data_IF_174524095822
#
_entry.id   IF_174524095822
#
_cell.length_a   1.000
_cell.length_b   1.000
_cell.length_c   1.000
_cell.angle_alpha   90.00
_cell.angle_beta   90.00
_cell.angle_gamma   90.00
#
_symmetry.space_group_name_H-M   'P 1'
#
loop_
_entity.id
_entity.type
_entity.pdbx_description
1 polymer ?
#
# COMPACT_ATOMS: atom_id res chain seq x y z
N UNK A 1 12.13 -1.37 -18.96
CA UNK A 1 11.11 -1.59 -18.09
C UNK A 1 9.67 -0.92 -18.62
N UNK A 2 8.88 -2.07 -18.82
CA UNK A 2 7.56 -1.68 -18.92
C UNK A 2 7.05 -1.11 -17.47
N UNK A 3 5.87 -0.33 -17.97
CA UNK A 3 5.31 0.47 -17.11
C UNK A 3 4.29 -0.24 -16.17
N UNK A 4 4.09 -1.14 -16.43
CA UNK A 4 3.01 -2.53 -16.56
C UNK A 4 3.91 -3.24 -15.28
N UNK A 5 4.79 -3.70 -15.36
CA UNK A 5 5.47 -4.88 -14.97
C UNK A 5 5.67 -3.76 -13.09
N UNK A 6 5.94 -2.58 -13.66
CA UNK A 6 6.54 -1.66 -12.41
C UNK A 6 5.12 -1.47 -11.49
N UNK A 7 3.93 -1.66 -12.20
CA UNK A 7 2.20 -1.02 -11.44
C UNK A 7 2.24 -2.43 -10.77
N UNK A 8 2.52 -3.66 -11.63
CA UNK A 8 2.36 -4.65 -10.97
C UNK A 8 3.16 -5.37 -9.51
N UNK A 9 4.38 -4.36 -9.78
CA UNK A 9 5.04 -4.76 -8.18
C UNK A 9 4.38 -3.73 -7.35
N UNK A 10 4.01 -2.52 -7.54
CA UNK A 10 3.44 -1.66 -6.46
C UNK A 10 1.98 -2.28 -5.93
N UNK A 11 1.50 -2.89 -6.66
CA UNK A 11 0.37 -3.12 -6.66
C UNK A 11 0.63 -4.44 -5.22
N UNK A 12 1.43 -5.11 -5.97
CA UNK A 12 1.69 -6.78 -4.72
C UNK A 12 2.20 -6.18 -3.61
N UNK A 13 2.93 -4.77 -3.23
CA UNK A 13 3.58 -4.18 -2.19
C UNK A 13 2.37 -3.64 -1.63
N UNK A 14 1.51 -2.94 -2.32
CA UNK A 14 -0.02 -2.46 -1.69
C UNK A 14 -0.58 -3.54 -0.72
N UNK A 15 -0.74 -4.78 -1.50
CA UNK A 15 -1.11 -5.63 -1.01
C UNK A 15 -0.72 -6.19 0.12
N UNK A 16 0.62 -6.46 0.39
CA UNK A 16 1.82 -7.34 1.36
C UNK A 16 1.56 -6.27 2.34
N UNK A 17 1.48 -4.91 2.47
CA UNK A 17 1.07 -3.55 3.45
C UNK A 17 -0.26 -4.17 4.46
N UNK A 18 -1.10 -4.56 3.22
CA UNK A 18 -3.10 -4.64 3.73
C UNK A 18 -2.62 -6.09 4.51
N UNK A 19 -1.63 -6.89 4.31
CA UNK A 19 -1.63 -7.64 4.90
C UNK A 19 -1.17 -7.60 6.48
N UNK A 20 0.15 -6.97 6.15
CA UNK A 20 0.81 -6.80 7.21
C UNK A 20 -0.10 -5.93 8.38
N UNK A 21 -0.92 -5.23 7.85
CA UNK A 21 -1.96 -4.10 8.77
C UNK A 21 -2.61 -4.62 9.40
N UNK A 22 -3.32 -5.66 8.16
CA UNK A 22 -4.16 -6.19 9.06
C UNK A 22 -4.03 -7.54 10.64
N UNK A 23 -2.85 -8.37 10.17
CA UNK A 23 -2.13 -9.05 11.26
C UNK A 23 -1.61 -8.07 12.58
N UNK A 24 -0.96 -6.62 12.14
CA UNK A 24 -0.43 -6.08 13.03
C UNK A 24 -1.74 -5.65 14.04
N UNK A 25 -2.76 -4.99 13.50
CA UNK A 25 -3.80 -4.68 13.90
C UNK A 25 -5.03 -6.10 14.76
N UNK A 26 -4.24 -7.91 14.50
CA UNK A 26 -4.92 -8.67 15.11
C UNK A 26 -4.21 -8.54 16.41
N UNK A 27 -3.00 -8.45 16.36
CA UNK A 27 -2.15 -8.61 17.64
C UNK A 27 -2.23 -7.72 18.39
N UNK A 28 -2.39 -7.81 20.09
CA UNK A 28 -2.44 -7.04 20.46
C UNK A 28 -0.98 -5.76 20.92
N UNK A 29 -0.15 -6.69 21.27
CA UNK A 29 1.03 -6.43 21.50
C UNK A 29 1.15 -5.27 20.55
N UNK A 30 0.85 -5.38 19.43
CA UNK A 30 1.29 -4.05 18.41
C UNK A 30 1.12 -2.74 18.40
N UNK A 31 2.12 -1.87 18.24
CA UNK A 31 2.19 -0.53 18.86
C UNK A 31 1.53 0.51 17.84
N UNK A 32 0.52 1.24 18.57
CA UNK A 32 0.11 1.93 17.65
C UNK A 32 0.14 2.80 16.38
N UNK A 33 2.03 3.28 17.14
CA UNK A 33 2.76 3.26 16.41
C UNK A 33 3.45 2.75 15.16
N UNK A 34 3.70 1.59 15.20
CA UNK A 34 3.54 1.03 13.94
C UNK A 34 3.02 0.82 12.92
N UNK A 35 1.45 0.67 13.39
CA UNK A 35 0.43 0.52 12.62
C UNK A 35 0.02 1.79 11.98
N UNK A 36 0.60 2.73 12.09
CA UNK A 36 0.45 4.43 11.69
C UNK A 36 1.42 3.88 10.57
N UNK A 37 2.71 3.53 11.02
CA UNK A 37 3.85 3.59 10.02
C UNK A 37 3.38 2.68 8.68
N UNK A 38 2.83 1.65 9.05
CA UNK A 38 2.16 0.69 7.93
C UNK A 38 1.20 1.71 6.84
N UNK A 39 0.14 2.16 7.73
CA UNK A 39 -0.93 2.58 7.08
C UNK A 39 -0.40 3.78 6.13
N UNK A 40 0.83 4.69 6.68
CA UNK A 40 1.52 6.02 6.07
C UNK A 40 1.94 5.21 4.64
N UNK A 41 3.24 3.75 4.37
CA UNK A 41 3.30 3.11 3.71
C UNK A 41 2.23 2.82 2.67
N UNK A 42 1.18 2.38 2.93
CA UNK A 42 0.39 2.20 2.40
C UNK A 42 -0.25 3.06 1.28
N UNK A 43 -0.70 4.28 1.62
CA UNK A 43 -0.79 5.09 1.29
C UNK A 43 -0.26 5.88 0.29
N UNK A 44 1.43 5.88 0.47
CA UNK A 44 2.23 5.84 -0.28
C UNK A 44 2.38 5.15 -1.49
N UNK A 45 2.10 4.20 -1.45
CA UNK A 45 2.15 2.88 -2.43
C UNK A 45 0.80 3.46 -3.38
N UNK A 46 -0.05 3.40 -2.62
CA UNK A 46 -1.29 3.34 -3.09
C UNK A 46 -1.11 4.90 -4.31
N UNK A 47 -0.64 6.07 -4.02
CA UNK A 47 -0.58 7.48 -4.43
C UNK A 47 0.63 7.01 -5.44
N UNK A 48 1.58 6.44 -5.60
CA UNK A 48 2.20 6.11 -6.54
C UNK A 48 1.26 4.89 -7.75
N UNK A 49 0.60 4.29 -7.22
CA UNK A 49 -0.09 3.35 -7.90
C UNK A 49 -1.06 4.24 -9.26
N UNK A 50 -1.48 5.81 -8.36
CA UNK A 50 -2.32 6.12 -9.11
C UNK A 50 -1.84 7.20 -10.01
N UNK A 51 -0.85 7.87 -10.03
CA UNK A 51 -0.46 8.10 -10.62
C UNK A 51 0.33 7.57 -12.01
N UNK A 52 0.48 6.45 -11.68
CA UNK A 52 0.80 5.37 -12.99
C UNK A 52 -0.27 5.66 -13.86
N UNK A 53 -1.56 5.68 -13.26
CA UNK A 53 -2.94 5.39 -13.83
C UNK A 53 -3.44 6.31 -13.34
N UNK A 54 -3.40 7.64 -14.60
CA UNK A 54 -3.89 8.44 -14.34
C UNK A 54 -5.88 8.35 -14.81
N UNK A 55 -5.78 7.76 -15.91
CA UNK A 55 -7.10 7.41 -16.17
C UNK A 55 -7.89 6.79 -15.56
N UNK A 56 -8.04 5.95 -14.46
CA UNK A 56 -8.75 5.59 -13.53
C UNK A 56 -9.14 6.43 -12.63
N UNK A 57 -9.13 7.33 -12.45
CA UNK A 57 -8.90 7.75 -11.63
C UNK A 57 -10.13 9.02 -11.60
N UNK A 58 -10.69 8.60 -10.82
CA UNK A 58 -12.34 9.27 -11.55
C UNK A 58 -12.83 10.06 -10.51
N UNK A 59 -12.86 11.06 -10.18
CA UNK A 59 -13.12 11.36 -9.23
C UNK A 59 -12.94 12.12 -9.38
#
# INVERSE_FOLDING_TARGET
MAIESHLAELERRHQALEHEISEAQAHPSTDDLEIAELKRKKLLVKDEIARLKPDTLVH
#
